data_IF_964163983134
#
_entry.id   IF_964163983134
#
_cell.length_a   1.000
_cell.length_b   1.000
_cell.length_c   1.000
_cell.angle_alpha   90.00
_cell.angle_beta   90.00
_cell.angle_gamma   90.00
#
_symmetry.space_group_name_H-M   'P 1'
#
loop_
_entity.id
_entity.type
_entity.pdbx_description
1 polymer ?
#
# COMPACT_ATOMS: atom_id res chain seq x y z
N UNK A 1 0.86 26.84 -70.71
CA UNK A 1 -0.29 26.63 -70.29
C UNK A 1 -0.22 26.70 -68.88
N UNK A 2 -0.37 28.42 -68.22
CA UNK A 2 -0.47 28.95 -66.93
C UNK A 2 -1.42 29.77 -66.93
N UNK A 3 -2.01 29.30 -66.04
CA UNK A 3 -4.12 29.84 -65.46
C UNK A 3 -5.02 28.96 -66.05
N UNK A 4 -5.54 28.53 -64.76
CA UNK A 4 -6.61 28.98 -64.03
C UNK A 4 -6.70 28.73 -62.71
N UNK A 5 -5.67 29.50 -61.83
CA UNK A 5 -5.92 29.16 -60.46
C UNK A 5 -5.93 30.41 -59.32
N UNK A 6 -5.76 31.66 -60.67
CA UNK A 6 -5.93 33.37 -59.98
C UNK A 6 -7.02 33.58 -60.24
N UNK A 7 -8.11 33.27 -60.70
CA UNK A 7 -9.39 33.38 -61.22
C UNK A 7 -10.53 33.21 -60.45
N UNK A 8 -10.29 33.01 -59.08
CA UNK A 8 -11.23 32.36 -58.23
C UNK A 8 -11.29 33.22 -56.88
N UNK A 9 -9.92 34.06 -56.23
CA UNK A 9 -9.61 34.84 -55.48
C UNK A 9 -10.23 36.29 -55.84
N UNK A 10 -10.55 36.76 -56.79
CA UNK A 10 -11.22 37.86 -57.53
C UNK A 10 -12.75 38.12 -57.34
N UNK A 11 -13.42 37.27 -57.56
CA UNK A 11 -14.80 37.16 -57.62
C UNK A 11 -15.64 36.62 -56.43
N UNK A 12 -14.64 36.94 -55.27
CA UNK A 12 -15.79 36.74 -54.21
C UNK A 12 -15.44 38.06 -53.12
N UNK A 13 -14.99 39.14 -53.78
CA UNK A 13 -15.47 40.28 -53.49
C UNK A 13 -16.05 41.29 -53.97
N UNK A 14 -17.26 40.49 -54.64
CA UNK A 14 -18.57 41.60 -55.73
C UNK A 14 -19.62 40.55 -54.94
N UNK A 15 -19.94 40.66 -53.68
CA UNK A 15 -21.04 41.13 -53.02
C UNK A 15 -21.38 41.77 -51.90
N UNK A 16 -21.63 43.47 -51.96
CA UNK A 16 -21.48 44.19 -50.88
C UNK A 16 -22.45 44.19 -49.84
N UNK A 17 -23.43 43.10 -49.15
CA UNK A 17 -24.12 42.77 -48.72
C UNK A 17 -24.01 41.37 -48.05
N UNK A 18 -22.87 40.68 -47.10
CA UNK A 18 -23.09 39.98 -45.94
C UNK A 18 -23.20 40.85 -44.51
N UNK A 19 -23.86 40.38 -43.80
CA UNK A 19 -24.13 41.67 -42.62
C UNK A 19 -23.12 41.42 -41.69
N UNK A 20 -22.96 42.62 -41.34
CA UNK A 20 -21.49 42.71 -40.16
C UNK A 20 -21.91 41.57 -39.17
N UNK A 21 -23.01 41.64 -38.69
CA UNK A 21 -23.34 40.04 -37.99
C UNK A 21 -22.93 38.74 -38.61
N UNK A 22 -22.64 38.49 -39.71
CA UNK A 22 -22.24 37.30 -40.28
C UNK A 22 -20.85 37.20 -39.89
N UNK A 23 -20.37 38.14 -39.95
CA UNK A 23 -18.37 38.14 -40.12
C UNK A 23 -17.86 38.06 -38.63
N UNK A 24 -18.87 39.09 -37.69
CA UNK A 24 -18.91 39.09 -36.27
C UNK A 24 -19.08 38.05 -35.46
N UNK A 25 -20.31 36.98 -35.73
CA UNK A 25 -19.74 35.61 -35.05
C UNK A 25 -19.04 35.11 -34.89
N UNK A 26 -18.15 34.83 -36.09
CA UNK A 26 -17.23 34.24 -36.20
C UNK A 26 -15.54 34.53 -35.36
N UNK A 27 -15.64 35.87 -35.48
CA UNK A 27 -14.35 36.70 -34.99
C UNK A 27 -14.77 36.77 -33.42
N UNK A 28 -15.77 36.86 -33.05
CA UNK A 28 -15.91 37.42 -31.54
C UNK A 28 -15.90 35.44 -30.76
N UNK A 29 -16.41 34.41 -31.34
CA UNK A 29 -15.99 33.39 -31.37
C UNK A 29 -14.73 32.41 -30.89
N UNK A 30 -13.82 33.35 -31.90
CA UNK A 30 -12.59 32.78 -32.33
C UNK A 30 -11.79 33.94 -31.13
N UNK A 31 -12.13 35.32 -30.51
CA UNK A 31 -11.55 35.34 -29.43
C UNK A 31 -12.50 35.67 -28.10
N UNK A 32 -13.40 34.70 -28.08
CA UNK A 32 -14.36 34.04 -27.03
C UNK A 32 -12.95 32.89 -26.29
N UNK A 33 -13.06 31.92 -27.50
CA UNK A 33 -12.57 30.72 -27.76
C UNK A 33 -10.83 31.09 -27.10
N UNK A 34 -10.17 31.87 -27.50
CA UNK A 34 -8.38 32.22 -27.27
C UNK A 34 -8.82 33.12 -25.92
N UNK A 35 -9.86 34.07 -25.31
CA UNK A 35 -9.63 34.09 -24.11
C UNK A 35 -10.07 33.02 -22.92
N UNK A 36 -10.99 32.02 -22.99
CA UNK A 36 -11.78 30.84 -23.04
C UNK A 36 -10.23 29.80 -22.53
N UNK A 37 -9.39 29.59 -24.11
CA UNK A 37 -7.99 28.88 -23.91
C UNK A 37 -7.20 29.50 -23.07
N UNK A 38 -7.15 31.19 -23.18
CA UNK A 38 -6.15 31.63 -22.12
C UNK A 38 -6.71 31.32 -20.55
N UNK A 39 -7.69 31.42 -20.07
CA UNK A 39 -8.14 31.02 -18.63
C UNK A 39 -7.82 29.70 -18.39
N UNK A 40 -8.08 28.11 -18.88
CA UNK A 40 -7.86 27.71 -18.84
C UNK A 40 -6.16 26.60 -19.38
N UNK A 41 -5.45 27.62 -19.46
CA UNK A 41 -4.19 27.30 -19.64
C UNK A 41 -3.76 27.90 -18.03
N UNK A 42 -4.40 28.55 -17.71
CA UNK A 42 -3.76 29.37 -16.03
C UNK A 42 -4.18 28.37 -15.08
N UNK A 43 -5.50 27.60 -15.68
CA UNK A 43 -6.30 27.01 -14.58
C UNK A 43 -5.04 25.45 -14.40
N UNK A 44 -4.22 25.45 -16.05
CA UNK A 44 -3.19 23.87 -15.92
C UNK A 44 -1.77 24.17 -15.26
N UNK A 45 -1.57 25.61 -15.06
CA UNK A 45 -0.52 25.73 -14.08
C UNK A 45 -0.77 25.52 -12.79
N UNK A 46 -1.37 25.96 -12.36
CA UNK A 46 -2.14 25.23 -11.01
C UNK A 46 -2.54 23.78 -10.73
N UNK A 47 -2.37 23.03 -11.37
CA UNK A 47 -2.09 21.74 -11.55
C UNK A 47 -1.14 21.01 -10.23
N UNK A 48 0.07 21.28 -9.99
CA UNK A 48 0.87 20.86 -8.82
C UNK A 48 0.17 21.76 -7.33
N UNK A 49 -0.21 22.93 -7.63
CA UNK A 49 -1.26 23.43 -6.64
C UNK A 49 -2.52 22.30 -6.03
N UNK A 50 -2.98 22.29 -7.45
CA UNK A 50 -4.31 21.61 -6.66
C UNK A 50 -4.04 19.98 -6.40
N UNK A 51 -2.96 19.23 -6.97
CA UNK A 51 -2.37 18.64 -6.78
C UNK A 51 -2.02 18.33 -4.89
N UNK A 52 -1.09 19.32 -4.73
CA UNK A 52 -0.17 19.28 -3.42
C UNK A 52 -1.25 19.71 -2.04
N UNK A 53 -2.55 20.19 -2.15
CA UNK A 53 -3.90 20.71 -1.36
C UNK A 53 -4.76 19.23 -1.37
N UNK A 54 -4.45 18.90 -2.37
CA UNK A 54 -5.13 17.38 -2.66
C UNK A 54 -4.73 16.68 -1.99
N UNK A 55 -3.83 15.92 -2.00
CA UNK A 55 -2.73 15.48 -1.48
C UNK A 55 -2.64 15.56 0.03
N UNK A 56 -2.43 16.58 0.71
CA UNK A 56 -2.65 17.40 1.91
C UNK A 56 -4.02 16.89 2.69
N UNK A 57 -5.04 17.52 1.77
CA UNK A 57 -6.24 17.00 2.54
C UNK A 57 -6.96 15.52 2.47
N UNK A 58 -6.34 14.22 1.53
CA UNK A 58 -5.68 13.10 1.77
C UNK A 58 -5.51 12.98 3.25
N UNK A 59 -4.02 13.22 2.95
CA UNK A 59 -3.46 12.89 4.11
C UNK A 59 -3.63 13.12 5.96
N UNK A 60 -4.71 14.55 5.54
CA UNK A 60 -5.28 14.90 6.79
C UNK A 60 -6.60 14.12 6.81
N UNK A 61 -7.45 14.22 6.04
CA UNK A 61 -8.81 13.80 6.34
C UNK A 61 -9.26 12.37 6.25
N UNK A 62 -8.34 11.51 5.08
CA UNK A 62 -8.10 9.77 5.28
C UNK A 62 -6.72 9.83 5.60
N UNK A 63 -6.51 10.02 7.05
CA UNK A 63 -6.30 9.43 7.89
C UNK A 63 -6.24 7.69 8.19
N UNK A 64 -7.64 8.02 8.04
CA UNK A 64 -8.40 6.25 8.38
C UNK A 64 -8.23 5.74 7.04
N UNK A 65 -7.28 5.85 6.00
CA UNK A 65 -7.45 5.38 4.60
C UNK A 65 -8.69 5.13 3.80
N UNK A 66 -8.69 4.79 2.66
CA UNK A 66 -9.73 4.42 1.54
C UNK A 66 -10.48 3.17 1.97
N UNK A 67 -9.63 2.18 3.04
CA UNK A 67 -10.41 0.98 3.43
C UNK A 67 -11.57 0.94 4.58
N UNK A 68 -11.47 2.10 5.33
CA UNK A 68 -12.82 2.61 5.85
C UNK A 68 -13.52 2.65 5.31
N UNK A 69 -13.76 3.67 4.42
CA UNK A 69 -14.80 3.50 3.27
C UNK A 69 -15.13 2.63 2.60
N UNK A 70 -14.28 1.52 2.32
CA UNK A 70 -14.90 0.53 1.17
C UNK A 70 -15.75 -0.60 2.14
N UNK A 71 -15.22 -0.38 3.35
CA UNK A 71 -15.44 -1.57 4.28
C UNK A 71 -17.03 -1.62 4.13
N UNK A 72 -17.54 0.17 4.56
CA UNK A 72 -18.89 -0.02 4.62
C UNK A 72 -20.15 -0.50 3.09
N UNK A 73 -19.08 -0.11 2.06
CA UNK A 73 -19.94 -0.54 1.17
C UNK A 73 -20.25 -2.24 0.91
N UNK A 74 -18.81 -2.81 0.83
CA UNK A 74 -19.06 -4.12 0.97
C UNK A 74 -19.81 -4.66 1.56
N UNK A 75 -19.91 -4.22 3.18
CA UNK A 75 -20.68 -4.67 4.70
C UNK A 75 -22.15 -4.84 3.86
N UNK A 76 -22.86 -3.77 2.80
CA UNK A 76 -24.04 -3.38 2.79
C UNK A 76 -24.54 -4.36 1.33
N UNK A 77 -23.56 -5.17 0.53
CA UNK A 77 -24.11 -5.63 -0.73
C UNK A 77 -23.71 -6.90 -0.37
N UNK A 78 -23.08 -7.52 0.76
CA UNK A 78 -23.02 -9.17 1.15
C UNK A 78 -23.35 -9.68 2.68
N UNK A 79 -24.88 -9.73 3.02
CA UNK A 79 -25.21 -10.25 3.97
C UNK A 79 -25.05 -11.58 4.22
N UNK A 80 -24.27 -12.15 5.67
CA UNK A 80 -23.84 -13.39 5.77
C UNK A 80 -23.14 -14.28 5.17
N UNK A 81 -21.72 -14.31 4.81
CA UNK A 81 -20.57 -15.81 5.45
C UNK A 81 -19.35 -15.30 4.76
N UNK A 82 -18.33 -14.97 6.08
CA UNK A 82 -16.92 -15.38 6.15
C UNK A 82 -16.64 -14.42 7.71
N UNK A 83 -16.80 -14.85 8.03
CA UNK A 83 -16.08 -14.46 9.55
C UNK A 83 -14.44 -14.65 9.49
N UNK A 84 -14.01 -13.62 8.72
CA UNK A 84 -12.89 -13.62 9.05
C UNK A 84 -12.02 -11.80 8.83
N UNK A 85 -10.37 -11.76 9.90
CA UNK A 85 -10.45 -10.08 10.10
C UNK A 85 -11.26 -9.18 10.40
N UNK A 86 -11.60 -9.24 11.80
CA UNK A 86 -11.39 -7.40 12.06
C UNK A 86 -10.32 -7.22 12.16
N UNK A 87 -10.40 -5.87 11.37
CA UNK A 87 -9.15 -4.96 11.79
C UNK A 87 -9.33 -4.48 13.25
N UNK A 88 -8.20 -5.23 13.82
CA UNK A 88 -7.77 -4.22 15.25
C UNK A 88 -7.40 -2.74 14.89
N UNK A 89 -8.08 -2.03 14.90
CA UNK A 89 -8.35 -0.43 15.48
C UNK A 89 -7.90 -0.38 17.42
N UNK A 90 -6.59 -0.50 17.40
CA UNK A 90 -5.88 -0.61 18.75
C UNK A 90 -5.95 0.96 19.22
N UNK A 91 -7.57 1.31 19.80
CA UNK A 91 -7.36 1.97 20.74
C UNK A 91 -7.20 1.19 21.91
N UNK A 92 -5.88 0.61 21.96
CA UNK A 92 -5.11 -0.24 23.33
C UNK A 92 -5.12 0.94 24.16
N UNK A 93 -5.70 0.65 25.39
CA UNK A 93 -5.48 1.34 26.82
C UNK A 93 -4.15 0.58 27.23
N UNK A 94 -3.26 1.18 26.92
CA UNK A 94 -1.52 0.67 26.84
C UNK A 94 -1.17 -0.01 28.07
N UNK A 95 -2.20 0.17 29.19
CA UNK A 95 -2.14 -1.07 30.49
C UNK A 95 -2.81 -2.79 29.95
N UNK A 96 -2.91 -2.38 28.95
CA UNK A 96 -3.53 -3.89 28.78
C UNK A 96 -2.28 -4.68 27.75
N UNK A 97 -1.22 -3.65 27.10
CA UNK A 97 -0.75 -4.15 26.18
C UNK A 97 0.48 -4.97 26.75
N UNK A 98 0.59 -4.84 27.85
CA UNK A 98 1.79 -5.57 29.09
C UNK A 98 1.44 -6.34 29.60
N UNK A 99 0.45 -6.55 29.98
CA UNK A 99 -0.61 -7.26 31.20
C UNK A 99 -0.66 -8.54 30.62
N UNK A 100 0.19 -9.41 30.42
CA UNK A 100 0.51 -11.19 30.09
C UNK A 100 -0.50 -11.48 31.39
N UNK A 101 -1.32 -12.22 31.40
CA UNK A 101 -1.76 -13.06 32.46
C UNK A 101 -0.64 -13.83 33.62
N UNK A 102 -0.82 -13.17 34.38
CA UNK A 102 0.32 -13.79 35.46
C UNK A 102 -0.51 -15.02 35.84
N UNK A 103 -0.05 -16.31 35.02
CA UNK A 103 -0.54 -17.55 35.03
C UNK A 103 0.69 -18.38 35.23
N UNK A 104 1.48 -18.41 36.97
CA UNK A 104 1.95 -19.84 37.11
C UNK A 104 2.55 -20.73 36.41
N UNK A 105 2.72 -20.66 35.23
CA UNK A 105 3.85 -21.66 34.66
C UNK A 105 5.35 -21.53 34.86
N UNK A 106 5.81 -21.75 36.11
CA UNK A 106 7.37 -21.69 36.26
C UNK A 106 7.93 -22.45 35.17
N UNK A 107 7.83 -21.61 34.31
CA UNK A 107 9.20 -21.78 32.80
C UNK A 107 10.51 -21.26 33.04
N UNK A 108 10.90 -21.99 34.10
CA UNK A 108 12.26 -22.10 34.45
C UNK A 108 12.62 -22.25 33.21
N UNK A 109 13.06 -21.60 31.79
CA UNK A 109 13.75 -21.77 30.89
C UNK A 109 13.11 -20.79 29.66
N UNK A 110 13.96 -20.54 28.49
CA UNK A 110 13.61 -19.52 27.50
C UNK A 110 12.12 -20.44 26.85
N UNK A 111 11.35 -19.32 26.22
CA UNK A 111 9.80 -19.57 25.93
C UNK A 111 9.99 -20.39 24.33
N UNK A 112 11.24 -19.42 23.42
CA UNK A 112 10.90 -19.64 22.03
C UNK A 112 12.93 -20.16 21.91
N UNK A 113 13.49 -21.35 21.47
CA UNK A 113 14.95 -21.01 21.44
C UNK A 113 14.98 -21.81 19.60
N UNK A 114 15.75 -21.08 19.01
CA UNK A 114 16.59 -21.33 17.54
C UNK A 114 17.69 -21.91 17.80
N UNK A 115 18.04 -23.04 17.60
CA UNK A 115 19.69 -23.38 17.67
C UNK A 115 20.49 -23.78 16.36
N UNK A 116 21.21 -23.45 16.21
CA UNK A 116 22.15 -23.41 14.84
C UNK A 116 21.15 -23.54 13.64
N UNK A 117 20.52 -22.48 13.55
CA UNK A 117 19.10 -22.86 12.17
C UNK A 117 19.84 -22.15 10.94
N UNK A 118 19.96 -22.90 9.75
CA UNK A 118 20.49 -22.52 8.45
C UNK A 118 19.24 -22.29 7.88
N UNK A 119 18.89 -21.59 7.09
CA UNK A 119 18.00 -21.78 6.27
C UNK A 119 18.87 -21.52 4.73
N UNK A 120 18.82 -21.76 3.71
CA UNK A 120 19.32 -21.90 2.76
C UNK A 120 18.29 -21.63 1.11
N UNK A 121 18.54 -20.81 0.00
CA UNK A 121 17.47 -20.78 -0.63
C UNK A 121 18.47 -20.80 -2.49
N UNK A 122 18.61 -22.01 -2.60
CA UNK A 122 19.78 -22.61 -3.48
C UNK A 122 20.89 -21.91 -3.39
N UNK A 123 21.74 -21.81 -3.99
CA UNK A 123 23.00 -21.66 -3.58
C UNK A 123 23.05 -19.82 -2.44
N UNK A 124 22.39 -19.52 -1.69
CA UNK A 124 22.32 -18.73 -0.90
C UNK A 124 21.44 -18.75 0.48
N UNK A 125 22.72 -18.77 1.18
CA UNK A 125 22.50 -18.45 3.01
C UNK A 125 21.69 -17.25 3.50
N UNK A 126 19.91 -17.54 3.55
CA UNK A 126 19.93 -16.62 4.04
C UNK A 126 19.74 -16.40 5.66
N UNK A 127 19.73 -17.54 6.51
CA UNK A 127 20.31 -17.75 7.52
C UNK A 127 21.49 -18.96 7.87
N UNK A 128 22.18 -18.50 8.73
CA UNK A 128 23.54 -19.44 8.62
C UNK A 128 24.49 -19.67 10.16
N UNK A 129 23.20 -20.62 10.88
CA UNK A 129 23.54 -21.20 11.89
C UNK A 129 23.04 -20.69 13.06
N UNK A 130 22.31 -20.24 13.13
CA UNK A 130 22.14 -18.47 13.96
C UNK A 130 21.02 -19.21 15.08
N UNK A 131 21.99 -18.77 16.33
CA UNK A 131 21.36 -19.47 17.55
C UNK A 131 20.56 -17.55 18.30
N UNK A 132 19.16 -18.13 18.79
CA UNK A 132 18.20 -17.26 19.21
C UNK A 132 17.79 -17.96 20.46
N UNK A 133 17.77 -16.53 21.65
CA UNK A 133 16.53 -17.83 22.65
C UNK A 133 15.74 -16.04 23.22
N UNK A 134 14.48 -16.24 22.92
CA UNK A 134 13.64 -15.83 23.85
C UNK A 134 12.83 -15.95 25.15
N UNK A 135 12.88 -15.50 25.64
CA UNK A 135 12.73 -15.41 27.43
C UNK A 135 11.00 -15.27 27.53
N UNK A 136 10.04 -15.93 27.73
CA UNK A 136 8.61 -15.48 28.33
C UNK A 136 8.35 -13.78 29.02
N UNK A 137 7.75 -13.28 28.03
CA UNK A 137 7.08 -12.28 28.36
C UNK A 137 8.31 -11.14 27.71
N UNK A 138 9.34 -11.46 27.29
CA UNK A 138 10.08 -9.99 26.70
C UNK A 138 9.73 -10.17 25.09
N UNK A 139 10.19 -8.47 24.83
CA UNK A 139 10.32 -8.21 23.67
C UNK A 139 11.38 -8.15 22.75
N UNK A 140 11.89 -8.63 21.37
CA UNK A 140 12.53 -8.72 21.36
C UNK A 140 12.85 -7.52 19.52
N UNK A 141 13.66 -6.81 19.17
CA UNK A 141 13.55 -6.39 18.07
C UNK A 141 14.63 -6.80 17.04
N UNK A 142 14.23 -7.13 15.94
CA UNK A 142 15.00 -7.91 15.33
C UNK A 142 15.44 -6.82 13.58
N UNK A 143 16.63 -6.11 13.84
CA UNK A 143 16.81 -5.32 13.16
C UNK A 143 17.91 -5.70 11.86
N UNK A 144 18.24 -4.62 10.83
CA UNK A 144 18.96 -5.43 10.19
C UNK A 144 19.25 -4.09 8.46
N UNK A 145 19.74 -4.38 7.68
CA UNK A 145 19.49 -3.79 6.27
C UNK A 145 18.94 -5.21 5.46
N UNK A 146 18.40 -4.44 4.77
CA UNK A 146 17.91 -5.20 3.36
C UNK A 146 18.36 -6.28 2.99
N UNK A 147 18.02 -7.15 2.89
CA UNK A 147 18.40 -9.04 2.65
C UNK A 147 19.18 -8.99 3.53
N UNK A 148 18.99 -8.76 4.81
CA UNK A 148 20.00 -9.22 6.23
C UNK A 148 19.04 -10.68 6.95
N UNK A 149 18.14 -11.54 6.43
CA UNK A 149 17.41 -12.44 6.51
C UNK A 149 16.21 -12.32 7.39
N UNK A 150 16.00 -11.04 7.91
CA UNK A 150 14.81 -10.36 8.68
C UNK A 150 13.62 -11.52 8.43
N UNK A 151 12.61 -11.30 7.29
CA UNK A 151 11.70 -11.74 7.00
C UNK A 151 11.53 -13.35 7.14
N UNK A 152 12.88 -13.90 6.47
CA UNK A 152 13.41 -15.67 7.13
C UNK A 152 13.10 -16.06 8.05
N UNK A 153 14.38 -15.07 8.83
CA UNK A 153 13.95 -15.60 10.40
C UNK A 153 12.59 -15.63 10.97
N UNK A 154 12.22 -14.63 10.74
CA UNK A 154 10.08 -14.42 11.31
C UNK A 154 9.51 -15.97 10.64
N UNK A 155 9.60 -16.02 9.31
CA UNK A 155 8.96 -17.18 8.60
C UNK A 155 9.59 -18.75 9.30
N UNK A 156 10.46 -18.80 9.59
CA UNK A 156 11.49 -19.83 10.06
C UNK A 156 10.32 -19.96 11.94
N UNK A 157 10.82 -19.02 12.33
CA UNK A 157 10.03 -18.88 13.11
C UNK A 157 8.71 -19.47 13.58
N UNK A 158 7.95 -18.80 12.69
CA UNK A 158 6.39 -19.22 12.75
C UNK A 158 6.15 -20.47 11.81
N UNK A 159 7.07 -21.06 11.55
CA UNK A 159 6.61 -22.50 10.79
C UNK A 159 6.65 -22.60 9.31
N UNK A 160 6.26 -21.18 8.68
CA UNK A 160 6.04 -21.19 7.57
C UNK A 160 7.51 -21.50 6.15
N UNK A 161 8.59 -21.36 7.09
CA UNK A 161 10.06 -21.90 6.29
C UNK A 161 10.30 -23.09 7.16
N UNK A 162 10.46 -24.91 6.72
CA UNK A 162 11.50 -25.62 7.29
C UNK A 162 12.95 -25.48 7.12
N UNK A 163 13.58 -25.21 8.55
CA UNK A 163 14.94 -24.68 8.09
C UNK A 163 15.58 -25.75 7.51
N UNK A 164 16.70 -25.26 6.97
CA UNK A 164 17.44 -26.69 6.11
C UNK A 164 18.35 -27.35 7.33
N UNK A 165 18.71 -26.86 8.19
CA UNK A 165 19.65 -27.07 9.31
C UNK A 165 18.96 -26.76 10.71
N UNK A 166 19.16 -27.26 11.90
CA UNK A 166 18.90 -26.79 13.08
C UNK A 166 17.29 -26.59 13.24
N UNK A 167 17.35 -26.46 15.17
CA UNK A 167 16.06 -26.48 14.94
C UNK A 167 15.08 -25.16 15.81
N UNK A 168 13.76 -25.49 16.05
CA UNK A 168 13.36 -23.72 16.79
C UNK A 168 12.48 -25.33 17.56
N UNK A 169 12.10 -24.50 18.77
CA UNK A 169 11.61 -25.16 20.00
C UNK A 169 10.95 -24.27 20.74
N UNK A 170 9.38 -24.38 20.74
CA UNK A 170 8.85 -23.29 21.54
C UNK A 170 8.02 -24.57 22.91
N UNK A 171 8.22 -24.09 23.59
CA UNK A 171 7.75 -24.29 25.31
C UNK A 171 8.47 -25.93 25.59
N UNK A 172 10.24 -25.91 25.14
CA UNK A 172 11.49 -27.06 25.37
C UNK A 172 10.32 -28.17 23.64
N UNK A 173 9.38 -27.78 23.12
CA UNK A 173 9.04 -28.80 22.26
C UNK A 173 9.70 -28.28 20.51
N UNK A 174 10.12 -29.24 19.60
CA UNK A 174 10.54 -28.91 18.69
C UNK A 174 9.42 -28.77 17.69
N UNK A 175 9.22 -27.39 17.32
CA UNK A 175 8.16 -27.33 16.57
C UNK A 175 8.27 -26.95 15.04
N UNK A 176 9.73 -26.93 14.57
CA UNK A 176 10.42 -27.19 13.29
C UNK A 176 10.10 -28.59 12.37
N UNK A 177 8.67 -28.15 10.87
CA UNK A 177 8.25 -29.20 10.38
C UNK A 177 6.87 -29.62 11.14
N UNK A 178 5.91 -28.64 11.86
CA UNK A 178 4.91 -28.84 11.99
C UNK A 178 4.02 -27.94 11.22
N UNK A 179 2.61 -27.86 10.96
CA UNK A 179 2.31 -27.26 10.18
C UNK A 179 1.79 -25.80 10.71
N UNK A 180 2.04 -24.59 10.17
CA UNK A 180 1.86 -23.38 10.75
C UNK A 180 0.49 -23.29 11.39
N UNK A 181 -0.67 -23.83 11.62
CA UNK A 181 -1.90 -24.07 12.20
C UNK A 181 -1.40 -24.76 13.02
N UNK A 182 -0.94 -25.58 13.15
CA UNK A 182 -0.59 -26.64 14.78
C UNK A 182 0.83 -25.79 15.55
N UNK A 183 1.06 -25.22 14.79
CA UNK A 183 1.98 -23.95 15.49
C UNK A 183 1.57 -23.00 16.13
N UNK A 184 0.65 -22.07 15.78
CA UNK A 184 -0.25 -20.86 15.95
C UNK A 184 -1.11 -21.82 16.97
N UNK A 185 -2.06 -22.72 17.01
CA UNK A 185 -2.56 -23.83 18.23
C UNK A 185 -1.85 -24.14 19.12
N UNK A 186 -0.54 -24.01 19.15
CA UNK A 186 0.15 -24.13 20.58
C UNK A 186 0.50 -23.03 21.00
N UNK A 187 -0.08 -21.99 20.51
CA UNK A 187 0.43 -20.22 21.26
C UNK A 187 1.91 -19.76 21.08
N UNK A 188 2.04 -19.96 19.93
CA UNK A 188 3.48 -19.07 18.93
C UNK A 188 3.03 -17.83 18.35
#
# INVERSE_FOLDING_TARGET
EIMPSLVGSEMCIRDRTKTVREVAVPVVSTICMAVFSYRLENITDWRLTIFGLMTLFVVYYLQDGIVGFLRNIVEKIRPQATHRHEEYHEKGDEAYAWAAPDQDVQISGNLLSAKQVLMQFGGLKALNQVDLDIAKGSIHGLIGPNGSGKSTMMNVLTGIYLPTAGAVEFNGRVISGSTPSAIALGGV
#
